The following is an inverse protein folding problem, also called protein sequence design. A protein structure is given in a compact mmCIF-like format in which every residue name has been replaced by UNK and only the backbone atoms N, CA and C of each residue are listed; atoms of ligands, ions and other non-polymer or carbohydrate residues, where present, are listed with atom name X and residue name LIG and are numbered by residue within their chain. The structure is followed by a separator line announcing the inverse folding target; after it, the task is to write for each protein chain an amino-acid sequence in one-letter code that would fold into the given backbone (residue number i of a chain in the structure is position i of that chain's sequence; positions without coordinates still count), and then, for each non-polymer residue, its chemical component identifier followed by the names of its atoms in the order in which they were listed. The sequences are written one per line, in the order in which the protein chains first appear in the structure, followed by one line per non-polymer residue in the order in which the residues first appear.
data_IF_987111424866
#
_entry.id   IF_987111424866
#
_cell.length_a   1.000
_cell.length_b   1.000
_cell.length_c   1.000
_cell.angle_alpha   90.00
_cell.angle_beta   90.00
_cell.angle_gamma   90.00
#
_symmetry.space_group_name_H-M   'P 1'
#
loop_
_entity.id
_entity.type
_entity.pdbx_description
1 polymer ?
#
# COMPACT_ATOMS: atom_id res chain seq x y z
N UNK A 1 12.39 -0.52 12.31
CA UNK A 1 13.98 -0.72 12.17
C UNK A 1 13.92 -1.56 10.66
N UNK A 2 13.69 -1.56 9.72
CA UNK A 2 13.80 -2.79 8.51
C UNK A 2 15.39 -2.46 8.24
N UNK A 3 16.17 -3.86 8.67
CA UNK A 3 17.26 -4.41 8.88
C UNK A 3 18.07 -4.41 7.32
N UNK A 4 19.19 -3.91 7.09
CA UNK A 4 20.00 -3.73 5.75
C UNK A 4 20.43 -4.65 5.17
N UNK A 5 19.70 -5.52 4.00
CA UNK A 5 20.21 -6.46 3.49
C UNK A 5 19.20 -7.78 3.67
N UNK A 6 17.75 -7.21 3.89
CA UNK A 6 16.77 -8.10 3.45
C UNK A 6 16.30 -7.92 2.51
N UNK A 7 15.84 -9.06 1.55
CA UNK A 7 15.44 -8.88 0.03
C UNK A 7 14.11 -8.39 0.31
N UNK A 8 13.96 -6.37 0.03
CA UNK A 8 12.70 -6.07 0.01
C UNK A 8 11.53 -6.54 -1.18
N UNK A 9 11.06 -7.29 -0.39
CA UNK A 9 9.48 -8.43 -1.70
C UNK A 9 9.03 -7.35 -2.06
N UNK A 10 7.46 -7.32 -3.13
CA UNK A 10 6.95 -6.41 -3.34
C UNK A 10 5.89 -6.09 -2.51
N UNK A 11 6.27 -4.17 -2.15
CA UNK A 11 5.39 -3.69 -1.57
C UNK A 11 3.87 -3.43 -2.10
N UNK A 12 3.00 -4.23 -1.17
CA UNK A 12 1.89 -4.31 -1.40
C UNK A 12 0.70 -3.34 -0.13
N UNK A 13 0.62 -1.69 -0.80
CA UNK A 13 0.02 -0.97 0.13
C UNK A 13 -1.40 -1.92 0.31
N UNK A 14 -2.11 -1.54 1.51
CA UNK A 14 -3.87 -2.09 1.56
C UNK A 14 -4.28 -1.63 2.84
N UNK A 15 -3.95 -0.57 3.33
CA UNK A 15 -4.94 0.41 4.58
C UNK A 15 -6.14 0.39 4.18
N UNK A 16 -6.90 0.62 3.18
CA UNK A 16 -7.91 0.87 3.08
C UNK A 16 -8.52 2.41 3.52
N UNK A 17 -9.71 2.75 3.71
CA UNK A 17 -10.26 4.13 4.03
C UNK A 17 -9.69 4.62 5.24
N UNK A 18 -9.37 4.00 5.69
CA UNK A 18 -8.99 4.32 7.62
C UNK A 18 -8.18 4.70 7.80
N UNK A 19 -6.68 4.66 6.35
CA UNK A 19 -5.36 5.18 6.66
C UNK A 19 -5.75 6.01 6.60
N UNK A 20 -6.37 7.46 6.57
CA UNK A 20 -6.55 8.95 6.54
C UNK A 20 -6.48 8.82 7.80
N UNK A 21 -7.18 7.99 8.67
CA UNK A 21 -7.28 8.52 9.85
C UNK A 21 -6.00 8.95 11.01
N UNK A 22 -6.01 10.00 11.25
CA UNK A 22 -5.09 11.25 12.20
C UNK A 22 -3.74 10.72 10.74
N UNK A 23 -3.35 10.66 9.72
CA UNK A 23 -2.83 10.92 8.47
C UNK A 23 -1.29 9.41 8.44
N UNK A 24 -2.18 8.54 8.56
CA UNK A 24 -1.25 7.41 8.99
C UNK A 24 -0.91 6.67 7.42
N UNK A 25 -1.88 7.20 6.57
CA UNK A 25 -1.18 6.60 5.22
C UNK A 25 -0.18 8.13 4.67
N UNK A 26 -0.30 8.78 5.20
CA UNK A 26 0.91 10.23 4.48
C UNK A 26 2.10 10.01 5.41
N UNK A 27 1.87 9.12 6.59
CA UNK A 27 3.40 8.99 7.26
C UNK A 27 3.71 7.85 6.59
N UNK A 28 2.93 6.57 6.59
CA UNK A 28 3.19 5.16 5.75
C UNK A 28 4.05 5.70 4.23
N UNK A 29 3.28 6.82 3.63
CA UNK A 29 3.82 6.93 2.26
C UNK A 29 5.62 7.69 1.98
N UNK A 30 5.89 8.58 3.28
CA UNK A 30 6.53 9.14 3.98
C UNK A 30 7.81 8.05 3.93
N UNK A 31 7.65 7.13 4.38
CA UNK A 31 8.60 5.77 4.69
C UNK A 31 9.28 5.22 3.74
N UNK A 32 8.46 4.96 2.72
CA UNK A 32 8.66 4.23 1.64
C UNK A 32 8.40 5.38 0.05
N UNK A 33 8.40 6.59 0.56
CA UNK A 33 8.94 7.71 -0.43
C UNK A 33 9.48 6.77 -2.12
N UNK A 34 10.92 6.74 -1.22
CA UNK A 34 11.96 6.08 -3.00
C UNK A 34 11.59 4.40 -2.75
N UNK A 35 10.63 4.08 -2.81
CA UNK A 35 10.53 2.69 -2.45
C UNK A 35 9.21 2.48 -3.63
N UNK A 36 9.34 1.51 -4.36
CA UNK A 36 8.18 1.02 -5.40
C UNK A 36 7.33 0.36 -4.43
N UNK A 37 6.07 1.30 -4.60
CA UNK A 37 4.80 0.83 -4.27
C UNK A 37 3.61 0.20 -5.04
N UNK A 38 2.67 -1.13 -5.12
CA UNK A 38 1.58 -1.62 -5.16
C UNK A 38 0.54 -1.59 -4.25
N UNK A 39 -0.63 -1.65 -5.53
CA UNK A 39 -2.22 -2.56 -4.71
C UNK A 39 -2.58 -3.33 -5.24
N UNK A 40 -3.53 -4.13 -4.53
CA UNK A 40 -4.03 -4.75 -5.77
C UNK A 40 -5.69 -4.28 -6.05
N UNK A 41 -5.79 -3.29 -5.71
CA UNK A 41 -7.50 -2.41 -6.12
C UNK A 41 -7.30 -1.35 -5.30
N UNK A 42 -8.04 0.26 -5.55
CA UNK A 42 -8.34 0.99 -5.28
C UNK A 42 -9.97 1.37 -4.61
N UNK A 43 -9.92 1.83 -3.50
CA UNK A 43 -11.08 2.40 -3.24
C UNK A 43 -11.74 3.44 -3.66
N UNK A 44 -12.87 4.16 -3.83
CA UNK A 44 -14.04 4.86 -4.83
C UNK A 44 -12.94 6.55 -5.00
N UNK A 45 -12.39 6.22 -3.60
CA UNK A 45 -11.89 7.94 -3.10
C UNK A 45 -9.83 7.37 -3.41
N UNK A 46 -9.50 6.64 -4.08
CA UNK A 46 -8.41 6.29 -4.04
C UNK A 46 -7.50 5.91 -3.39
N UNK A 47 -7.92 4.42 -2.53
CA UNK A 47 -7.02 4.03 -0.87
C UNK A 47 -7.55 2.76 -1.21
N UNK A 48 -5.54 2.45 -1.18
CA UNK A 48 -5.45 1.05 -1.57
C UNK A 48 -6.39 -0.22 -0.35
N UNK A 49 -7.53 -1.02 -1.40
CA UNK A 49 -8.23 -1.56 -0.68
C UNK A 49 -7.31 -2.99 0.11
N UNK A 50 -8.04 -3.31 1.17
CA UNK A 50 -7.87 -4.49 1.91
C UNK A 50 -7.96 -5.57 0.99
N UNK A 51 -7.11 -6.36 1.28
CA UNK A 51 -6.77 -7.46 0.10
C UNK A 51 -8.05 -8.79 0.35
N UNK A 52 -8.64 -8.71 1.87
CA UNK A 52 -10.12 -9.46 2.16
C UNK A 52 -10.80 -8.99 1.37
N UNK A 53 -11.05 -7.79 0.53
CA UNK A 53 -12.27 -7.54 0.08
C UNK A 53 -12.02 -7.91 -1.81
N UNK A 54 -10.80 -8.27 -2.19
CA UNK A 54 -10.34 -8.63 -3.71
C UNK A 54 -10.57 -10.00 -4.11
N UNK A 55 -10.99 -10.28 -5.30
CA UNK A 55 -10.24 -11.75 -6.04
C UNK A 55 -9.17 -12.20 -5.22
N UNK A 56 -9.45 -13.44 -5.54
CA UNK A 56 -7.75 -14.07 -4.90
C UNK A 56 -6.66 -14.14 -6.23
N UNK A 57 -7.61 -13.48 -7.66
CA UNK A 57 -6.21 -13.39 -8.33
C UNK A 57 -5.96 -11.99 -9.05
N UNK A 58 -6.62 -11.12 -8.02
CA UNK A 58 -5.80 -9.78 -8.25
C UNK A 58 -4.86 -9.08 -8.50
N UNK A 59 -4.00 -8.67 -9.14
CA UNK A 59 -2.94 -8.17 -9.26
C UNK A 59 -2.19 -7.00 -9.02
N UNK A 60 -1.06 -6.85 -8.53
CA UNK A 60 -0.73 -5.59 -7.93
C UNK A 60 -0.34 -4.56 -9.36
N UNK A 61 -0.97 -3.24 -9.21
CA UNK A 61 -1.16 -1.88 -9.87
C UNK A 61 -0.26 -1.51 -9.28
N UNK A 62 0.64 -0.40 -9.78
CA UNK A 62 1.74 0.67 -9.74
C UNK A 62 0.52 1.43 -8.72
N UNK A 63 1.13 1.68 -7.29
CA UNK A 63 0.06 2.78 -6.56
C UNK A 63 0.81 4.15 -6.51
N UNK A 64 0.07 5.18 -6.79
CA UNK A 64 0.39 6.47 -7.04
C UNK A 64 -0.90 7.30 -6.22
N UNK A 65 -0.87 7.37 -4.99
CA UNK A 65 -1.93 8.52 -4.54
C UNK A 65 -1.60 9.74 -5.10
#
# INVERSE_FOLDING_TARGET
VLVDGYPVGTIICAWGQHGTFLGQDETALGWMESLPRFALGLTKDGHPKHPLYLPRDAQPARFRP
#
